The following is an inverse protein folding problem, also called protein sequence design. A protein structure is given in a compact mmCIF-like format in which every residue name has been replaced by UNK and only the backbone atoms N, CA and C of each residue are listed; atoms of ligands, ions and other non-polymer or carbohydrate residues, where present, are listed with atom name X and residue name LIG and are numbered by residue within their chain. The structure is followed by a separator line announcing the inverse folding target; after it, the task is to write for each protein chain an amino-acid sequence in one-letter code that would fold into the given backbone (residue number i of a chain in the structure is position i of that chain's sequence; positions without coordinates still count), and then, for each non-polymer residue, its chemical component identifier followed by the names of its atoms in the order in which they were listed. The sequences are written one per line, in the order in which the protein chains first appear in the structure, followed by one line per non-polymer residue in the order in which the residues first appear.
data_IF_721685300002
#
_entry.id   IF_721685300002
#
_cell.length_a   1.000
_cell.length_b   1.000
_cell.length_c   1.000
_cell.angle_alpha   90.00
_cell.angle_beta   90.00
_cell.angle_gamma   90.00
#
_symmetry.space_group_name_H-M   'P 1'
#
loop_
_entity.id
_entity.type
_entity.pdbx_description
1 polymer ?
#
# COMPACT_ATOMS: atom_id res chain seq x y z
N UNK A 1 13.23 1.06 -1.46
CA UNK A 1 11.91 1.66 -1.51
C UNK A 1 11.36 1.61 -3.30
N UNK A 2 9.81 1.54 -2.76
CA UNK A 2 8.83 0.95 -4.04
C UNK A 2 8.38 2.22 -4.34
N UNK A 3 8.16 2.91 -5.48
CA UNK A 3 7.66 4.39 -5.85
C UNK A 3 5.99 3.95 -6.04
N UNK A 4 5.23 4.63 -5.82
CA UNK A 4 3.83 4.71 -5.86
C UNK A 4 3.07 5.90 -5.75
N UNK A 5 1.72 5.59 -6.26
CA UNK A 5 1.00 6.65 -6.36
C UNK A 5 -0.02 6.53 -5.00
N UNK A 6 0.42 7.50 -3.93
CA UNK A 6 -1.02 7.44 -2.96
C UNK A 6 -2.36 7.64 -3.73
N UNK A 7 -3.64 6.95 -3.25
CA UNK A 7 -4.91 7.19 -4.33
C UNK A 7 -5.56 7.79 -3.29
N UNK A 8 -5.94 7.65 -1.66
CA UNK A 8 -6.57 7.69 -0.79
C UNK A 8 -5.74 7.45 0.55
N UNK A 9 -6.19 8.09 2.04
CA UNK A 9 -5.74 8.39 3.72
C UNK A 9 -7.10 8.28 4.09
N UNK A 10 -6.81 7.50 5.12
CA UNK A 10 -7.83 7.51 5.88
C UNK A 10 -7.31 7.28 7.26
N UNK A 11 -7.92 7.48 8.07
CA UNK A 11 -7.21 6.91 10.28
C UNK A 11 -6.48 5.97 10.25
N UNK A 12 -6.89 4.24 9.70
CA UNK A 12 -7.06 3.60 9.81
C UNK A 12 -5.44 2.75 8.59
N UNK A 13 -5.86 2.92 7.50
CA UNK A 13 -4.77 2.79 6.14
C UNK A 13 -5.12 3.83 5.26
N UNK A 14 -4.77 3.12 3.70
CA UNK A 14 -4.44 3.76 2.67
C UNK A 14 -4.22 3.02 1.63
N UNK A 15 -4.70 3.99 0.44
CA UNK A 15 -4.81 2.78 -0.95
C UNK A 15 -3.81 3.13 -2.00
N UNK A 16 -2.20 2.66 -2.58
CA UNK A 16 -2.25 3.16 -3.31
C UNK A 16 -1.91 2.30 -4.64
N UNK A 17 -0.88 2.47 -6.07
CA UNK A 17 -0.98 2.51 -6.84
C UNK A 17 0.35 1.96 -6.93
N UNK A 18 1.23 0.75 -7.53
CA UNK A 18 2.49 0.38 -7.37
C UNK A 18 2.73 -0.84 -8.70
N UNK A 19 4.06 -0.72 -9.31
CA UNK A 19 4.60 -1.89 -10.14
C UNK A 19 5.00 -3.18 -9.46
N UNK A 20 4.70 -3.46 -7.82
CA UNK A 20 5.20 -4.49 -7.28
C UNK A 20 4.16 -5.58 -7.06
N UNK A 21 3.97 -6.71 -8.23
CA UNK A 21 3.43 -7.67 -8.49
C UNK A 21 3.76 -8.83 -7.06
N UNK A 22 4.45 -8.78 -6.56
CA UNK A 22 4.94 -9.95 -5.55
C UNK A 22 4.23 -9.25 -3.95
N UNK A 23 3.66 -7.96 -3.96
CA UNK A 23 2.69 -7.77 -2.96
C UNK A 23 1.34 -8.97 -2.89
N UNK A 24 1.46 -8.85 -1.66
CA UNK A 24 0.53 -10.11 -1.24
C UNK A 24 -0.04 -9.81 0.09
N UNK A 25 -1.63 -10.05 0.44
CA UNK A 25 -2.09 -9.72 1.69
C UNK A 25 -1.67 -10.80 2.55
N UNK A 26 -1.50 -9.79 3.94
CA UNK A 26 -0.90 -10.30 5.07
C UNK A 26 0.41 -10.18 5.09
N UNK A 27 1.04 -9.75 4.15
CA UNK A 27 2.62 -8.83 4.49
C UNK A 27 2.61 -7.60 5.16
N UNK A 28 3.42 -7.53 5.88
CA UNK A 28 4.00 -6.16 6.56
C UNK A 28 5.23 -5.35 5.57
N UNK A 29 4.88 -4.12 5.50
CA UNK A 29 5.67 -3.23 4.52
C UNK A 29 5.96 -1.99 5.28
N UNK A 30 7.30 -1.49 5.63
CA UNK A 30 7.33 -0.24 5.86
C UNK A 30 6.75 0.48 4.71
N UNK A 31 6.04 1.87 5.01
CA UNK A 31 5.57 3.02 4.11
C UNK A 31 5.68 4.57 4.18
N UNK A 32 6.19 5.20 3.55
CA UNK A 32 6.40 6.84 3.73
C UNK A 32 5.72 7.51 2.52
N UNK A 33 4.33 8.17 3.14
CA UNK A 33 3.70 9.28 2.29
C UNK A 33 3.52 10.66 3.35
N UNK A 34 3.12 11.50 2.18
CA UNK A 34 2.99 12.84 2.83
C UNK A 34 1.88 12.72 4.11
N UNK A 35 0.89 11.75 4.42
CA UNK A 35 0.26 11.88 6.08
C UNK A 35 0.91 11.13 6.87
N UNK A 36 2.41 10.92 6.67
CA UNK A 36 3.01 9.92 7.82
C UNK A 36 3.62 8.80 7.29
N UNK A 37 4.38 8.36 8.08
CA UNK A 37 5.45 6.79 8.11
C UNK A 37 5.20 6.41 8.83
N UNK A 38 5.43 4.70 8.51
CA UNK A 38 5.17 3.67 9.72
C UNK A 38 5.01 2.14 8.94
N UNK A 39 4.50 1.07 9.81
CA UNK A 39 4.08 0.10 8.73
C UNK A 39 2.84 -0.43 8.33
N UNK A 40 3.02 -1.05 7.37
CA UNK A 40 1.14 -1.41 6.99
C UNK A 40 1.28 -2.89 6.79
N UNK A 41 0.32 -3.53 7.20
CA UNK A 41 -0.12 -4.76 6.64
C UNK A 41 -1.02 -4.36 4.58
N UNK A 42 -0.57 -5.44 3.86
CA UNK A 42 -1.24 -5.64 2.67
C UNK A 42 -2.85 -6.40 3.53
N UNK A 43 -3.84 -5.79 2.77
CA UNK A 43 -5.38 -6.19 3.32
C UNK A 43 -5.37 -6.86 1.88
N UNK A 44 -5.41 -6.48 0.47
CA UNK A 44 -5.63 -7.11 -0.55
C UNK A 44 -4.79 -6.89 -2.02
N UNK A 45 -4.78 -6.82 -2.41
CA UNK A 45 -4.13 -6.96 -4.21
C UNK A 45 -4.51 -7.30 -5.06
N UNK A 46 -4.65 -6.29 -6.09
CA UNK A 46 -5.51 -5.71 -7.29
C UNK A 46 -4.62 -6.19 -8.51
N UNK A 47 -4.59 -6.50 -9.63
CA UNK A 47 -3.49 -6.30 -10.68
C UNK A 47 -4.41 -5.84 -11.72
N UNK A 48 -4.03 -4.96 -12.40
CA UNK A 48 -4.75 -4.53 -13.55
C UNK A 48 -3.96 -4.13 -14.50
N UNK A 49 -3.28 -5.02 -15.93
CA UNK A 49 -2.49 -5.08 -16.37
C UNK A 49 -0.82 -5.05 -16.07
N UNK A 50 -0.90 -3.47 -16.39
CA UNK A 50 0.66 -3.63 -15.67
C UNK A 50 1.22 -2.89 -14.16
N UNK A 51 -0.89 -2.22 -13.73
CA UNK A 51 -0.71 -1.45 -12.67
C UNK A 51 -0.80 -3.10 -11.19
N UNK A 52 -0.39 -2.71 -10.46
CA UNK A 52 -0.62 -3.05 -9.36
C UNK A 52 -1.75 -2.11 -8.03
N UNK A 53 -2.98 -2.41 -7.65
CA UNK A 53 -3.46 -1.76 -6.41
C UNK A 53 -3.31 -2.28 -5.33
N UNK A 54 -2.55 -1.86 -3.94
CA UNK A 54 -3.20 -2.62 -2.82
C UNK A 54 -3.59 -1.92 -1.99
N UNK A 55 -4.48 -2.32 -0.71
CA UNK A 55 -5.10 -1.57 0.34
C UNK A 55 -4.07 -2.06 1.35
N UNK A 56 -3.90 -1.03 1.66
CA UNK A 56 -3.13 -0.94 3.57
C UNK A 56 -3.47 -0.72 4.74
N UNK A 57 -3.24 -1.78 5.79
CA UNK A 57 -4.05 -1.38 7.23
C UNK A 57 -2.77 -0.35 8.26
N UNK A 58 -2.51 0.52 8.14
CA UNK A 58 -1.61 1.10 9.24
C UNK A 58 -1.24 0.12 10.57
N UNK A 59 -0.24 -0.07 11.01
CA UNK A 59 0.05 -0.44 12.09
C UNK A 59 0.72 0.07 13.14
N UNK A 60 0.43 2.01 12.98
CA UNK A 60 0.73 2.33 14.41
C UNK A 60 1.06 1.83 15.41
#
# INVERSE_FOLDING_TARGET
MLDGVLLDTSSHGFRALHNCRTLAAGQVVSFEHSGGSGRARVVWTRIEGDQVQSGFFALV
#
